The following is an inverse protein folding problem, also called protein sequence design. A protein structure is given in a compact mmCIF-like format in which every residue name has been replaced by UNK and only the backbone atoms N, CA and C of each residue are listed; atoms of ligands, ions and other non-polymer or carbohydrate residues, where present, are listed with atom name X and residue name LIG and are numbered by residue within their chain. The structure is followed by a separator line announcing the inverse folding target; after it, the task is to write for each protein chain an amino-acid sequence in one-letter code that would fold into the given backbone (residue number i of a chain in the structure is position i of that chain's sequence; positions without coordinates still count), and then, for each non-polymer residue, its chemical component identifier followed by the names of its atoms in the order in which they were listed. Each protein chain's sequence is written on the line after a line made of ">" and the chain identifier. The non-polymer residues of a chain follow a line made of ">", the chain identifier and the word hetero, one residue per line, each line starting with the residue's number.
data_IF_342625150970
#
_entry.id   IF_342625150970
#
_cell.length_a   1.000
_cell.length_b   1.000
_cell.length_c   1.000
_cell.angle_alpha   90.00
_cell.angle_beta   90.00
_cell.angle_gamma   90.00
#
_symmetry.space_group_name_H-M   'P 1'
#
loop_
_entity.id
_entity.type
_entity.pdbx_description
1 polymer ?
#
# COMPACT_ATOMS: atom_id res chain seq x y z
N UNK A 1 -6.87 -22.83 12.91
CA UNK A 1 -7.13 -21.43 12.93
C UNK A 1 -7.93 -21.19 11.69
N UNK A 2 -9.14 -20.54 11.68
CA UNK A 2 -9.42 -19.90 9.97
C UNK A 2 -8.75 -18.94 9.78
N UNK A 3 -8.38 -19.24 8.10
CA UNK A 3 -7.62 -18.00 8.00
C UNK A 3 -8.23 -17.04 7.36
N UNK A 4 -8.13 -16.16 7.82
CA UNK A 4 -7.99 -14.57 7.99
C UNK A 4 -7.92 -14.14 6.55
N UNK A 5 -9.05 -14.13 5.85
CA UNK A 5 -9.05 -13.94 4.30
C UNK A 5 -8.67 -12.29 3.62
N UNK A 6 -7.77 -12.57 3.13
CA UNK A 6 -7.44 -11.42 2.34
C UNK A 6 -8.04 -11.38 1.12
N UNK A 7 -8.61 -11.10 0.54
CA UNK A 7 -9.86 -11.71 -0.56
C UNK A 7 -9.70 -10.07 -1.26
N UNK A 8 -9.12 -10.16 -2.38
CA UNK A 8 -9.19 -8.86 -3.30
C UNK A 8 -10.41 -8.77 -4.35
N UNK A 9 -10.97 -7.74 -3.93
CA UNK A 9 -12.25 -7.28 -5.34
C UNK A 9 -12.02 -6.54 -6.34
N UNK A 10 -12.65 -5.75 -7.13
CA UNK A 10 -12.18 -5.03 -8.36
C UNK A 10 -11.23 -3.65 -8.04
N UNK A 11 -11.63 -3.21 -6.83
CA UNK A 11 -10.77 -2.04 -6.59
C UNK A 11 -10.17 -2.35 -5.33
N UNK A 12 -9.47 -3.67 -5.47
CA UNK A 12 -8.71 -3.86 -3.65
C UNK A 12 -8.77 -4.92 -3.19
N UNK A 13 -8.48 -5.19 -1.86
CA UNK A 13 -8.71 -5.72 -0.64
C UNK A 13 -9.63 -4.87 -0.40
N UNK A 14 -11.02 -5.01 0.91
CA UNK A 14 -11.25 -4.24 1.62
C UNK A 14 -11.41 -5.43 3.42
N UNK A 15 -11.69 -4.86 4.33
CA UNK A 15 -11.68 -5.33 5.46
C UNK A 15 -12.39 -4.38 6.31
N UNK A 16 -12.71 -4.87 7.54
CA UNK A 16 -12.74 -4.28 8.85
C UNK A 16 -11.99 -4.21 9.63
N UNK A 17 -11.67 -3.01 10.24
CA UNK A 17 -10.53 -2.28 11.03
C UNK A 17 -10.89 -3.47 12.45
N UNK A 18 -9.55 -4.05 12.45
CA UNK A 18 -9.07 -5.27 13.70
C UNK A 18 -9.73 -6.26 13.80
N UNK A 19 -10.55 -6.50 12.61
CA UNK A 19 -10.96 -7.85 12.74
C UNK A 19 -10.04 -8.97 11.15
N UNK A 20 -10.70 -8.46 10.13
CA UNK A 20 -9.36 -8.75 9.13
C UNK A 20 -9.16 -8.01 8.36
N UNK A 21 -8.82 -6.40 8.60
CA UNK A 21 -7.98 -5.30 8.81
C UNK A 21 -7.46 -5.03 9.43
N UNK A 22 -5.99 -6.31 9.53
CA UNK A 22 -5.03 -5.99 10.53
C UNK A 22 -3.91 -5.31 10.01
N UNK A 23 -2.86 -4.74 10.48
CA UNK A 23 -1.48 -4.93 10.24
C UNK A 23 -0.72 -5.87 9.92
N UNK A 24 -0.65 -7.17 9.97
CA UNK A 24 -0.68 -7.91 9.36
C UNK A 24 -1.00 -8.40 7.98
N UNK A 25 -2.25 -8.57 7.74
CA UNK A 25 -2.84 -8.45 6.89
C UNK A 25 -2.70 -7.20 5.68
N UNK A 26 -2.00 -6.18 6.31
CA UNK A 26 -2.03 -4.71 5.33
C UNK A 26 -0.25 -5.21 4.67
N UNK A 27 0.40 -5.62 5.89
CA UNK A 27 2.05 -5.94 5.50
C UNK A 27 1.80 -7.12 4.49
N UNK A 28 1.48 -7.70 4.43
CA UNK A 28 1.20 -9.11 3.84
C UNK A 28 0.63 -8.56 2.34
N UNK A 29 -0.21 -7.73 2.48
CA UNK A 29 -0.67 -7.09 1.04
C UNK A 29 0.46 -6.32 0.66
N UNK A 30 1.04 -5.30 1.54
CA UNK A 30 2.42 -4.53 0.99
C UNK A 30 3.53 -5.71 0.44
N UNK A 31 3.63 -6.73 0.90
CA UNK A 31 4.83 -7.94 0.77
C UNK A 31 4.63 -8.10 -0.73
N UNK A 32 2.99 -8.87 -1.15
CA UNK A 32 3.09 -8.89 -2.35
C UNK A 32 3.15 -8.12 -3.56
N UNK A 33 2.74 -6.86 -2.95
CA UNK A 33 2.96 -5.65 -4.34
C UNK A 33 4.66 -5.75 -3.98
N UNK A 34 5.48 -5.85 -3.31
CA UNK A 34 6.77 -5.75 -3.11
C UNK A 34 7.19 -7.06 -4.48
N UNK A 35 7.07 -8.13 -3.88
CA UNK A 35 7.32 -9.62 -4.92
C UNK A 35 6.66 -9.10 -5.92
N UNK A 36 5.74 -8.85 -6.78
CA UNK A 36 5.38 -8.34 -7.80
C UNK A 36 6.58 -7.34 -8.61
N UNK A 37 6.73 -6.28 -7.81
CA UNK A 37 7.51 -5.04 -8.61
C UNK A 37 8.80 -5.96 -8.78
N UNK A 38 9.15 -6.25 -7.50
CA UNK A 38 10.59 -6.99 -7.84
C UNK A 38 10.69 -8.53 -9.24
N UNK A 39 9.63 -9.10 -9.30
CA UNK A 39 9.34 -10.14 -10.50
C UNK A 39 9.25 -9.06 -11.78
N UNK A 40 8.74 -8.15 -11.92
CA UNK A 40 8.78 -7.60 -12.87
C UNK A 40 9.87 -6.27 -13.42
N UNK A 41 11.16 -6.74 -12.44
CA UNK A 41 11.86 -5.16 -12.48
C UNK A 41 11.51 -4.28 -12.40
N UNK A 42 11.04 -3.55 -11.62
CA UNK A 42 10.44 -2.58 -11.56
C UNK A 42 11.07 -2.01 -10.10
N UNK A 43 12.34 -2.18 -9.90
CA UNK A 43 12.96 -1.74 -8.85
C UNK A 43 13.87 -0.94 -8.45
N UNK A 44 13.70 -0.11 -9.50
CA UNK A 44 13.86 1.47 -9.73
C UNK A 44 12.90 2.50 -9.56
N UNK A 45 11.93 1.65 -9.52
CA UNK A 45 10.44 2.75 -10.04
C UNK A 45 9.85 3.16 -8.68
N UNK A 46 9.18 4.42 -8.37
CA UNK A 46 8.84 4.77 -7.18
C UNK A 46 7.26 4.22 -7.08
N UNK A 47 6.91 3.57 -5.96
CA UNK A 47 5.61 3.79 -5.34
C UNK A 47 5.10 4.53 -4.67
N UNK A 48 3.90 5.02 -4.95
CA UNK A 48 3.07 6.03 -4.54
C UNK A 48 2.19 5.66 -3.39
N UNK A 49 2.10 5.40 -1.67
CA UNK A 49 1.37 5.50 -0.90
C UNK A 49 0.59 6.48 -0.11
N UNK A 50 -0.92 6.41 -0.47
CA UNK A 50 -1.98 7.61 -0.15
C UNK A 50 -2.68 6.89 1.14
N UNK A 51 -3.42 7.52 2.10
CA UNK A 51 -4.37 7.05 3.18
C UNK A 51 -5.25 8.25 3.47
N UNK A 52 -6.03 8.06 3.38
CA UNK A 52 -7.40 9.12 3.93
C UNK A 52 -7.93 9.34 5.36
N UNK A 53 -8.85 9.94 5.72
CA UNK A 53 -9.28 10.22 7.15
C UNK A 53 -9.52 9.21 8.15
N UNK A 54 -9.77 7.74 7.60
CA UNK A 54 -9.90 6.73 8.14
C UNK A 54 -9.17 6.46 9.60
N UNK A 55 -10.11 6.20 10.61
CA UNK A 55 -9.01 5.56 11.43
C UNK A 55 -7.55 4.38 11.51
N UNK A 56 -6.39 4.97 12.01
CA UNK A 56 -5.61 4.45 11.56
C UNK A 56 -4.33 4.45 10.17
N UNK A 57 -5.60 4.93 9.33
CA UNK A 57 -5.22 5.16 7.82
C UNK A 57 -4.03 5.57 7.77
N UNK A 58 -3.43 6.67 8.27
CA UNK A 58 -1.63 7.07 8.10
C UNK A 58 -1.10 5.97 8.79
N UNK A 59 -1.39 5.19 9.87
CA UNK A 59 -0.36 4.25 10.14
C UNK A 59 -0.34 3.12 9.55
N UNK A 60 -1.05 2.36 8.81
CA UNK A 60 -1.65 1.58 7.87
C UNK A 60 -0.69 1.98 6.66
N UNK A 61 -0.50 2.84 5.81
CA UNK A 61 0.34 3.74 5.55
C UNK A 61 1.90 3.54 5.95
N UNK A 62 2.00 3.88 7.23
CA UNK A 62 3.17 3.95 7.71
C UNK A 62 3.75 2.04 7.31
N UNK A 63 2.66 1.73 7.96
CA UNK A 63 3.25 -0.22 7.78
C UNK A 63 3.56 -0.67 6.32
N UNK A 64 2.80 -0.18 5.40
CA UNK A 64 3.04 -0.40 4.08
C UNK A 64 4.63 -0.06 3.90
N UNK A 65 4.93 1.45 3.84
CA UNK A 65 6.20 2.03 3.26
C UNK A 65 7.60 1.54 4.31
N UNK A 66 7.02 0.66 5.56
CA UNK A 66 8.42 0.03 6.08
C UNK A 66 8.44 -1.50 4.86
N UNK A 67 7.34 -2.01 4.52
CA UNK A 67 7.54 -3.06 4.10
C UNK A 67 8.37 -3.00 2.29
N UNK A 68 7.72 -2.00 1.78
CA UNK A 68 8.80 -1.31 0.52
C UNK A 68 9.82 -1.24 0.70
N UNK A 69 10.04 -0.61 1.72
CA UNK A 69 11.55 -0.08 2.07
C UNK A 69 12.47 -1.28 2.74
N UNK A 70 11.72 -2.16 3.51
CA UNK A 70 12.51 -3.66 3.40
C UNK A 70 12.88 -4.49 2.33
N UNK A 71 12.26 -4.47 1.41
CA UNK A 71 12.36 -4.95 0.03
C UNK A 71 13.36 -4.39 -1.08
N UNK A 72 13.72 -3.33 -0.26
CA UNK A 72 14.94 -2.29 -1.28
C UNK A 72 14.14 -1.30 -2.00
N UNK A 73 12.88 -0.85 -2.12
CA UNK A 73 11.93 -0.20 -2.93
C UNK A 73 12.06 0.97 -2.16
N UNK A 74 11.91 1.99 -3.36
CA UNK A 74 11.20 3.70 -3.36
C UNK A 74 9.93 3.60 -3.08
N UNK A 75 9.85 4.63 -2.21
CA UNK A 75 8.06 4.89 -2.09
C UNK A 75 7.91 6.43 -1.75
N UNK A 76 7.01 7.46 -2.62
CA UNK A 76 6.45 8.65 -2.17
C UNK A 76 5.18 8.15 -1.27
N UNK A 77 5.02 8.86 0.08
CA UNK A 77 4.31 8.99 0.89
C UNK A 77 3.38 10.39 1.02
N UNK A 78 2.18 9.96 1.14
CA UNK A 78 1.56 11.38 1.50
C UNK A 78 1.50 12.60 2.72
N UNK A 79 1.80 13.40 2.70
CA UNK A 79 2.31 14.27 4.08
C UNK A 79 1.15 14.24 5.00
N UNK A 80 -0.28 13.89 3.81
CA UNK A 80 -1.16 14.16 4.94
C UNK A 80 -2.54 13.41 4.05
N UNK A 81 -3.54 13.30 5.08
CA UNK A 81 -5.19 12.78 3.59
C UNK A 81 -4.67 13.40 2.66
N UNK A 82 -5.18 12.15 1.54
CA UNK A 82 -5.35 12.63 0.31
C UNK A 82 -6.27 11.72 0.02
N UNK A 83 -7.37 12.31 -1.05
CA UNK A 83 -8.22 12.05 -2.40
C UNK A 83 -7.72 11.01 -2.55
N UNK A 84 -8.29 9.40 -3.37
CA UNK A 84 -7.71 8.89 -4.41
C UNK A 84 -7.09 9.80 -5.92
N UNK A 85 -8.08 10.55 -6.15
CA UNK A 85 -7.82 11.82 -7.11
C UNK A 85 -6.50 11.82 -6.79
N UNK A 86 -5.94 12.93 -5.30
CA UNK A 86 -4.70 13.38 -5.68
C UNK A 86 -3.47 12.49 -5.91
N UNK A 87 -3.80 11.41 -5.04
CA UNK A 87 -2.33 10.16 -5.04
C UNK A 87 -2.63 9.87 -6.72
N UNK A 88 -3.39 9.33 -7.11
CA UNK A 88 -3.18 9.02 -9.11
C UNK A 88 -2.49 10.32 -9.66
N UNK A 89 -3.45 11.59 -9.46
CA UNK A 89 -2.38 12.87 -10.43
C UNK A 89 -0.93 12.68 -9.56
N UNK A 90 -0.24 12.77 -8.67
CA UNK A 90 1.27 12.98 -7.97
C UNK A 90 1.92 11.41 -8.38
N UNK A 91 1.13 10.00 -8.71
CA UNK A 91 1.86 8.74 -9.07
C UNK A 91 2.00 9.32 -10.81
N UNK A 92 1.81 10.15 -11.87
CA UNK A 92 1.50 10.55 -12.97
C UNK A 92 3.19 11.36 -12.81
N UNK A 93 2.92 12.57 -11.97
CA UNK A 93 3.57 13.87 -12.13
C UNK A 93 4.78 13.53 -11.14
N UNK A 94 4.68 12.72 -10.49
CA UNK A 94 6.34 12.03 -9.90
C UNK A 94 7.16 10.79 -10.71
N UNK A 95 6.62 10.69 -11.98
CA UNK A 95 7.05 9.20 -12.54
C UNK A 95 6.94 7.96 -11.60
N UNK A 96 5.91 7.70 -11.04
CA UNK A 96 6.24 6.85 -9.93
C UNK A 96 5.22 5.70 -10.87
N UNK A 97 5.37 4.06 -10.85
CA UNK A 97 5.05 2.99 -11.55
C UNK A 97 3.56 2.26 -10.97
N UNK A 98 3.50 2.69 -9.15
CA UNK A 98 3.00 1.97 -8.90
C UNK A 98 1.85 3.16 -7.73
#
# INVERSE_FOLDING_TARGET
>A
METEKIHFGTDGWRGLIADDYTFDNVRACAQGVAAYHLAQNFESDVITVGFDTRFGSADFADAVVEVLAGNGLKSLRCGAPAPTPVVGYNLVAQGAAG
#
